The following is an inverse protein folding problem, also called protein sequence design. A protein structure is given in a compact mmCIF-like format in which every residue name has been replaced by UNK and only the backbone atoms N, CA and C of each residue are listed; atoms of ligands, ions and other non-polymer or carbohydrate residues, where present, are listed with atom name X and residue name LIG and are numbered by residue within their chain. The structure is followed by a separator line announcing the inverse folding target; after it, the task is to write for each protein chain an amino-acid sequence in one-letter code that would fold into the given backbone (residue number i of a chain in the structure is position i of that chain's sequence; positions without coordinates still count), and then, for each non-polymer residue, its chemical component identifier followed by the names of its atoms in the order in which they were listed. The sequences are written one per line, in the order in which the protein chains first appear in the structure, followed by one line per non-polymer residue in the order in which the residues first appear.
data_IF_371156517387
#
_entry.id   IF_371156517387
#
_cell.length_a   1.000
_cell.length_b   1.000
_cell.length_c   1.000
_cell.angle_alpha   90.00
_cell.angle_beta   90.00
_cell.angle_gamma   90.00
#
_symmetry.space_group_name_H-M   'P 1'
#
loop_
_entity.id
_entity.type
_entity.pdbx_description
1 polymer ?
#
# COMPACT_ATOMS: atom_id res chain seq x y z
N UNK A 1 24.53 -83.54 -4.77
CA UNK A 1 23.90 -82.60 -3.58
C UNK A 1 24.91 -81.64 -3.56
N UNK A 2 24.90 -80.20 -3.99
CA UNK A 2 24.44 -79.05 -3.71
C UNK A 2 24.37 -78.74 -2.23
N UNK A 3 25.43 -77.55 -2.28
CA UNK A 3 25.31 -76.30 -1.74
C UNK A 3 26.42 -75.20 -1.80
N UNK A 4 26.34 -74.58 -2.78
CA UNK A 4 27.42 -73.58 -2.87
C UNK A 4 26.68 -72.29 -2.72
N UNK A 5 26.92 -71.81 -1.82
CA UNK A 5 26.26 -70.56 -1.51
C UNK A 5 26.74 -69.16 -2.23
N UNK A 6 25.07 -68.70 -2.66
CA UNK A 6 24.98 -67.47 -3.50
C UNK A 6 25.40 -65.93 -2.44
N UNK A 7 26.52 -66.09 -2.48
CA UNK A 7 26.65 -64.70 -1.46
C UNK A 7 26.45 -63.61 -2.99
N UNK A 8 25.05 -63.11 -2.15
CA UNK A 8 24.40 -61.98 -3.31
C UNK A 8 25.55 -60.64 -2.88
N UNK A 9 26.34 -60.45 -3.99
CA UNK A 9 27.14 -58.95 -3.83
C UNK A 9 25.95 -57.71 -4.27
N UNK A 10 25.37 -57.26 -2.72
CA UNK A 10 24.60 -56.21 -2.49
C UNK A 10 25.50 -54.93 -3.08
N UNK A 11 25.48 -54.88 -4.18
CA UNK A 11 26.25 -53.17 -4.63
C UNK A 11 25.83 -52.10 -3.81
N UNK A 12 26.27 -51.81 -2.71
CA UNK A 12 25.60 -50.32 -1.87
C UNK A 12 25.36 -49.83 -3.15
N UNK A 13 24.42 -49.31 -3.99
CA UNK A 13 23.88 -48.03 -4.78
C UNK A 13 23.67 -47.04 -3.72
N UNK A 14 25.08 -46.49 -4.28
CA UNK A 14 25.16 -45.18 -3.38
C UNK A 14 23.66 -44.14 -3.43
N UNK A 15 23.46 -44.15 -2.42
CA UNK A 15 22.32 -43.36 -1.85
C UNK A 15 22.28 -42.22 -2.35
N UNK A 16 22.02 -41.91 -3.63
CA UNK A 16 21.36 -40.61 -4.55
C UNK A 16 21.08 -39.57 -3.12
N UNK A 17 22.31 -38.72 -3.03
CA UNK A 17 22.10 -37.79 -2.28
C UNK A 17 20.85 -36.59 -2.50
N UNK A 18 19.93 -36.27 -1.96
CA UNK A 18 18.34 -35.89 -2.72
C UNK A 18 18.96 -34.33 -2.33
N UNK A 19 19.50 -33.84 -3.31
CA UNK A 19 19.78 -32.40 -3.73
C UNK A 19 18.53 -31.92 -3.72
N UNK A 20 18.20 -31.10 -2.97
CA UNK A 20 17.15 -30.67 -2.81
C UNK A 20 16.82 -29.45 -4.49
N UNK A 21 16.10 -29.70 -5.14
CA UNK A 21 15.72 -29.07 -6.15
C UNK A 21 15.77 -27.48 -5.86
N UNK A 22 15.59 -26.48 -4.73
CA UNK A 22 15.36 -25.58 -4.68
C UNK A 22 16.10 -25.16 -3.16
N UNK A 23 17.25 -24.34 -3.59
CA UNK A 23 17.68 -23.69 -2.46
C UNK A 23 16.88 -22.51 -2.16
N UNK A 24 17.77 -22.42 -0.74
CA UNK A 24 16.86 -21.43 -0.01
C UNK A 24 16.47 -20.02 -0.26
N UNK A 25 17.68 -19.48 -1.35
CA UNK A 25 17.75 -18.65 -1.80
C UNK A 25 17.71 -18.39 -3.10
N UNK A 26 16.40 -19.45 -3.99
CA UNK A 26 15.62 -19.62 -5.00
C UNK A 26 14.29 -19.31 -4.55
N UNK A 27 13.55 -18.39 -3.47
CA UNK A 27 12.30 -18.71 -3.08
C UNK A 27 11.63 -17.19 -3.96
N UNK A 28 10.75 -17.46 -5.36
CA UNK A 28 10.50 -16.34 -5.79
C UNK A 28 9.88 -15.38 -5.20
N UNK A 29 9.21 -15.46 -3.97
CA UNK A 29 8.79 -13.73 -2.65
C UNK A 29 9.65 -13.40 -2.77
N UNK A 30 11.04 -13.59 -2.14
CA UNK A 30 11.74 -12.79 -2.01
C UNK A 30 12.22 -12.41 -3.02
N UNK A 31 12.85 -12.82 -4.67
CA UNK A 31 13.33 -11.85 -5.32
C UNK A 31 12.42 -11.14 -5.98
N UNK A 32 10.95 -11.48 -5.92
CA UNK A 32 10.03 -10.16 -5.78
C UNK A 32 9.88 -8.98 -5.18
N UNK A 33 9.72 -9.52 -3.96
CA UNK A 33 10.33 -8.27 -3.20
C UNK A 33 11.53 -7.68 -3.05
N UNK A 34 12.62 -8.36 -3.38
CA UNK A 34 13.82 -8.02 -3.81
C UNK A 34 14.12 -7.00 -5.20
N UNK A 35 13.14 -7.21 -5.94
CA UNK A 35 12.87 -6.60 -6.94
C UNK A 35 12.03 -5.11 -6.84
N UNK A 36 11.21 -5.49 -5.93
CA UNK A 36 10.58 -3.81 -5.93
C UNK A 36 10.90 -3.36 -5.04
N UNK A 37 12.24 -3.25 -3.84
CA UNK A 37 13.20 -2.49 -3.42
C UNK A 37 13.67 -1.69 -4.16
N UNK A 38 14.81 -2.50 -5.33
CA UNK A 38 15.06 -1.71 -6.11
C UNK A 38 14.87 -0.45 -6.79
N UNK A 39 16.07 0.80 -6.40
CA UNK A 39 15.07 2.08 -7.14
C UNK A 39 16.63 2.45 -7.95
N UNK A 40 16.37 3.00 -8.76
CA UNK A 40 17.44 3.63 -9.84
C UNK A 40 18.60 4.36 -8.89
N UNK A 41 19.76 4.13 -9.70
CA UNK A 41 21.01 4.30 -9.04
C UNK A 41 21.49 6.09 -8.59
N UNK A 42 20.50 7.14 -9.86
CA UNK A 42 21.04 8.14 -9.77
C UNK A 42 19.43 8.57 -8.88
N UNK A 43 18.19 8.02 -8.26
CA UNK A 43 17.55 8.55 -7.43
C UNK A 43 18.14 9.28 -5.89
N UNK A 44 17.80 10.23 -5.78
CA UNK A 44 18.46 10.60 -4.71
C UNK A 44 18.34 9.57 -2.83
N UNK A 45 16.54 9.05 -2.91
CA UNK A 45 16.15 8.57 -2.22
C UNK A 45 16.24 6.45 -2.31
N UNK A 46 16.87 6.41 -1.30
CA UNK A 46 17.81 4.64 -1.68
C UNK A 46 16.72 3.56 -0.59
N UNK A 47 16.10 4.34 0.42
CA UNK A 47 14.66 3.60 0.89
C UNK A 47 14.13 4.58 1.91
N UNK A 48 13.23 4.23 2.23
CA UNK A 48 11.99 4.58 3.26
C UNK A 48 12.24 4.74 4.93
N UNK A 49 13.27 3.34 4.98
CA UNK A 49 13.56 2.95 5.91
C UNK A 49 12.02 2.25 6.87
N UNK A 50 11.45 2.55 6.25
CA UNK A 50 9.49 1.62 6.68
C UNK A 50 9.55 0.04 5.79
N UNK A 51 8.97 -0.69 6.79
CA UNK A 51 8.90 -1.87 5.99
C UNK A 51 7.80 -2.04 5.52
N UNK A 52 7.33 -2.87 3.91
CA UNK A 52 6.66 -2.64 3.19
C UNK A 52 6.25 -1.63 2.51
N UNK A 53 6.89 -0.49 2.63
CA UNK A 53 6.80 0.91 2.15
C UNK A 53 8.13 1.05 0.75
N UNK A 54 7.89 0.76 -0.42
CA UNK A 54 8.89 0.81 -1.18
C UNK A 54 8.72 2.56 -1.57
N UNK A 55 10.06 2.77 -2.26
CA UNK A 55 10.32 4.31 -2.85
C UNK A 55 9.69 4.43 -3.92
N UNK A 56 8.94 5.62 -3.96
CA UNK A 56 8.25 5.68 -5.44
C UNK A 56 9.44 6.81 -6.30
N UNK A 57 9.95 6.24 -7.40
CA UNK A 57 11.44 7.43 -8.19
C UNK A 57 9.95 8.72 -9.12
N UNK A 58 8.79 8.76 -9.26
CA UNK A 58 8.06 9.45 -9.82
C UNK A 58 7.01 9.72 -8.82
N UNK A 59 6.89 10.32 -7.58
CA UNK A 59 6.18 10.73 -7.00
C UNK A 59 5.43 11.98 -6.97
N UNK A 60 5.98 13.06 -7.95
CA UNK A 60 4.80 14.07 -8.39
C UNK A 60 3.81 13.58 -9.57
N UNK A 61 4.47 12.92 -9.98
CA UNK A 61 3.05 12.32 -11.45
C UNK A 61 2.58 11.38 -10.50
N UNK A 62 2.66 10.77 -9.40
CA UNK A 62 1.73 9.51 -9.26
C UNK A 62 0.96 10.06 -8.24
N UNK A 63 1.20 11.17 -7.86
CA UNK A 63 0.45 12.21 -6.46
C UNK A 63 -0.82 12.89 -7.49
N UNK A 64 -0.44 13.30 -8.46
CA UNK A 64 -0.83 14.02 -9.42
C UNK A 64 -1.86 13.25 -10.27
N UNK A 65 -2.02 11.78 -10.55
CA UNK A 65 -2.73 10.84 -11.09
C UNK A 65 -3.97 10.68 -9.98
N UNK A 66 -3.34 10.18 -8.71
CA UNK A 66 -3.83 9.79 -7.62
C UNK A 66 -4.95 11.11 -6.87
N UNK A 67 -4.40 12.64 -6.85
CA UNK A 67 -5.17 13.55 -6.73
C UNK A 67 -6.42 13.75 -7.57
N UNK A 68 -5.94 13.26 -9.19
CA UNK A 68 -6.94 13.86 -10.19
C UNK A 68 -8.12 12.87 -10.23
N UNK A 69 -7.72 11.43 -9.56
CA UNK A 69 -8.66 10.17 -9.13
C UNK A 69 -10.02 10.70 -8.25
N UNK A 70 -9.08 11.37 -7.12
CA UNK A 70 -10.09 11.57 -5.74
C UNK A 70 -10.76 12.58 -6.54
N UNK A 71 -10.71 13.83 -7.12
CA UNK A 71 -11.74 15.17 -7.27
C UNK A 71 -12.37 14.71 -8.58
N UNK A 72 -12.29 13.44 -9.71
CA UNK A 72 -13.83 13.00 -10.14
C UNK A 72 -14.06 12.23 -9.41
N UNK A 73 -14.25 11.15 -8.40
CA UNK A 73 -14.93 10.90 -7.64
C UNK A 73 -15.93 11.44 -6.55
N UNK A 74 -14.68 12.65 -6.18
CA UNK A 74 -15.92 13.69 -5.71
C UNK A 74 -17.02 14.64 -6.37
N UNK A 75 -17.06 14.16 -7.74
CA UNK A 75 -17.72 15.03 -8.76
C UNK A 75 -19.03 14.54 -8.19
N UNK A 76 -19.46 13.28 -8.36
CA UNK A 76 -20.76 12.13 -7.63
C UNK A 76 -21.38 12.56 -6.60
N UNK A 77 -20.57 13.34 -5.47
CA UNK A 77 -20.87 13.86 -3.82
C UNK A 77 -21.63 14.72 -4.05
N UNK A 78 -23.25 15.29 -3.43
CA UNK A 78 -23.85 16.90 -3.59
C UNK A 78 -22.31 17.86 -2.70
N UNK A 79 -22.14 19.42 -3.84
CA UNK A 79 -21.45 20.50 -3.14
C UNK A 79 -21.63 20.69 -1.96
N UNK A 80 -22.95 20.84 -0.97
CA UNK A 80 -23.19 20.84 0.13
C UNK A 80 -22.48 20.11 1.31
N UNK A 81 -22.10 18.98 1.21
CA UNK A 81 -21.49 18.12 1.75
C UNK A 81 -19.84 18.69 2.75
N UNK A 82 -20.24 18.62 3.83
CA UNK A 82 -19.16 19.08 4.36
C UNK A 82 -17.51 18.23 4.11
N UNK A 83 -17.83 16.69 4.02
CA UNK A 83 -16.66 15.67 3.54
C UNK A 83 -16.06 16.34 2.42
N UNK A 84 -17.09 16.32 0.69
CA UNK A 84 -16.49 16.82 -0.10
C UNK A 84 -16.10 18.11 -0.08
N UNK A 85 -16.16 19.18 0.62
CA UNK A 85 -15.90 20.48 0.48
C UNK A 85 -14.35 20.56 1.49
N UNK A 86 -14.28 19.86 2.32
CA UNK A 86 -12.84 20.00 3.29
C UNK A 86 -11.80 18.83 2.42
N UNK A 87 -12.58 17.66 1.60
CA UNK A 87 -11.66 17.01 0.51
C UNK A 87 -11.26 17.72 -0.39
N UNK A 88 -12.18 18.51 -1.03
CA UNK A 88 -11.80 19.59 -2.38
C UNK A 88 -10.51 20.37 -1.74
N UNK A 89 -10.74 21.39 -0.45
CA UNK A 89 -9.96 22.25 -0.17
C UNK A 89 -8.54 21.48 0.11
N UNK A 90 -8.31 20.44 0.79
CA UNK A 90 -7.23 19.65 1.21
C UNK A 90 -6.83 19.29 0.35
N UNK A 91 -7.16 18.39 -1.12
CA UNK A 91 -6.65 18.13 -2.15
C UNK A 91 -5.72 19.23 -2.90
N UNK A 92 -6.83 20.32 -3.23
CA UNK A 92 -6.26 21.20 -3.83
C UNK A 92 -5.03 22.23 -3.50
N UNK A 93 -4.74 22.27 -1.95
CA UNK A 93 -3.63 22.77 -1.61
C UNK A 93 -2.82 22.06 -1.65
N UNK A 94 -2.51 20.19 -1.67
CA UNK A 94 -1.49 20.00 -1.59
C UNK A 94 -1.43 19.20 -3.09
N UNK A 95 -2.15 19.37 -4.18
CA UNK A 95 -2.07 19.78 -5.49
C UNK A 95 -1.04 20.74 -5.99
N UNK A 96 -1.33 22.18 -5.74
CA UNK A 96 -0.45 23.54 -5.26
C UNK A 96 0.67 23.31 -5.32
N UNK A 97 1.14 22.71 -4.36
CA UNK A 97 2.35 21.95 -3.51
C UNK A 97 3.02 21.25 -4.44
N UNK A 98 2.60 20.37 -4.80
CA UNK A 98 3.06 19.13 -5.80
C UNK A 98 3.47 19.99 -6.98
N UNK A 99 2.70 20.75 -7.13
CA UNK A 99 2.95 21.66 -8.46
C UNK A 99 4.31 22.94 -8.56
N UNK A 100 4.18 23.62 -6.98
CA UNK A 100 5.19 24.29 -7.02
C UNK A 100 6.55 24.16 -6.92
N UNK A 101 6.77 23.36 -5.92
CA UNK A 101 7.77 22.32 -5.79
C UNK A 101 8.24 21.02 -6.77
N UNK A 102 9.83 20.98 -7.42
CA UNK A 102 10.27 20.24 -7.90
C UNK A 102 10.98 19.25 -7.02
N UNK A 103 11.47 19.17 -5.96
CA UNK A 103 12.45 18.83 -5.01
C UNK A 103 11.76 18.41 -4.07
N UNK A 104 11.71 16.61 -3.73
CA UNK A 104 10.65 15.78 -3.37
C UNK A 104 11.11 16.19 -1.69
N UNK A 105 12.24 16.91 -1.41
CA UNK A 105 12.32 16.79 0.11
C UNK A 105 11.74 17.97 0.83
N UNK A 106 11.73 19.41 -0.15
CA UNK A 106 11.48 20.41 -0.01
C UNK A 106 9.79 20.13 0.47
N UNK A 107 8.94 19.14 -0.72
CA UNK A 107 7.54 18.97 -0.91
C UNK A 107 7.15 18.25 0.53
N UNK A 108 7.92 17.49 0.84
CA UNK A 108 7.97 16.69 2.02
C UNK A 108 7.71 17.60 3.29
N UNK A 109 8.65 18.43 3.47
CA UNK A 109 8.73 19.45 4.15
C UNK A 109 7.61 20.12 4.37
N UNK A 110 6.99 21.19 3.56
CA UNK A 110 6.07 21.77 3.18
C UNK A 110 4.89 20.96 2.99
N UNK A 111 4.44 20.07 3.06
CA UNK A 111 3.29 19.24 3.52
C UNK A 111 3.25 19.00 5.00
N UNK A 112 4.49 18.12 5.52
CA UNK A 112 4.49 18.22 6.96
C UNK A 112 3.58 16.77 7.28
N UNK A 113 3.48 16.58 6.75
CA UNK A 113 2.48 14.53 6.72
C UNK A 113 3.51 13.37 6.53
N UNK A 114 4.54 13.50 7.26
CA UNK A 114 5.81 12.40 6.68
C UNK A 114 6.79 12.26 5.46
N UNK A 115 6.99 11.04 5.23
CA UNK A 115 7.34 10.87 3.94
C UNK A 115 6.97 10.79 2.51
N UNK A 116 6.91 11.23 1.26
CA UNK A 116 5.90 11.35 -0.36
C UNK A 116 5.76 10.17 0.11
N UNK A 117 5.97 8.80 0.40
CA UNK A 117 5.42 7.69 0.13
C UNK A 117 4.30 7.41 0.83
N UNK A 118 4.16 8.01 2.29
CA UNK A 118 2.99 8.04 2.43
C UNK A 118 2.05 8.76 2.71
N UNK A 119 2.43 10.02 2.17
CA UNK A 119 1.30 10.52 1.53
C UNK A 119 0.47 10.13 -0.08
N UNK A 120 0.96 9.37 -0.93
CA UNK A 120 0.89 8.52 -1.69
C UNK A 120 -0.31 7.47 -1.39
N UNK A 121 -0.09 6.91 -0.50
CA UNK A 121 -0.92 5.59 0.21
C UNK A 121 -1.69 6.11 0.92
N UNK A 122 -1.66 7.63 1.84
CA UNK A 122 -2.91 8.13 1.99
C UNK A 122 -4.30 8.30 0.74
N UNK A 123 -3.38 9.11 0.16
CA UNK A 123 -3.97 9.57 -1.03
C UNK A 123 -5.02 8.40 -1.79
N UNK A 124 -4.27 7.54 -1.99
CA UNK A 124 -5.15 6.05 -2.36
C UNK A 124 -6.14 5.40 -1.20
N UNK A 125 -5.73 5.39 0.17
CA UNK A 125 -6.72 5.47 0.92
C UNK A 125 -8.23 6.62 0.77
N UNK A 126 -7.38 7.35 0.93
CA UNK A 126 -8.52 8.50 0.01
C UNK A 126 -9.81 8.23 -0.85
N UNK A 127 -9.08 7.71 -1.91
CA UNK A 127 -10.09 7.62 -3.28
C UNK A 127 -10.71 6.15 -2.57
N UNK A 128 -10.59 4.92 -1.89
CA UNK A 128 -11.18 4.29 -1.29
C UNK A 128 -12.38 4.27 -0.47
N UNK A 129 -12.10 5.44 0.54
CA UNK A 129 -12.80 5.59 1.23
C UNK A 129 -14.26 6.96 0.52
N UNK A 130 -13.67 7.74 -0.73
CA UNK A 130 -14.37 8.78 -1.20
C UNK A 130 -15.51 7.71 -2.36
N UNK A 131 -14.91 6.35 -2.93
CA UNK A 131 -16.16 5.05 -3.56
C UNK A 131 -16.63 4.70 -2.27
N UNK A 132 -16.08 4.60 -1.40
CA UNK A 132 -17.40 4.04 -0.02
C UNK A 132 -18.32 4.56 0.26
N UNK A 133 -17.84 6.16 0.21
CA UNK A 133 -18.87 7.29 0.80
C UNK A 133 -20.04 7.38 -0.44
N UNK A 134 -19.93 7.27 -1.65
CA UNK A 134 -20.61 7.05 -2.28
C UNK A 134 -21.40 6.05 -2.75
N UNK A 135 -20.92 4.69 -2.30
CA UNK A 135 -21.53 3.13 -2.20
C UNK A 135 -22.77 3.83 -1.01
N UNK A 136 -22.44 4.11 0.49
CA UNK A 136 -22.73 4.18 1.32
C UNK A 136 -23.54 5.40 0.87
N UNK A 137 -23.83 6.34 0.55
CA UNK A 137 -24.39 7.83 0.72
C UNK A 137 -24.75 8.76 1.98
N UNK A 138 -24.05 8.64 2.10
CA UNK A 138 -23.30 8.87 4.10
C UNK A 138 -23.57 10.79 4.07
N UNK A 139 -24.37 10.98 2.81
CA UNK A 139 -25.01 12.54 3.17
C UNK A 139 -26.56 12.61 3.77
N UNK A 140 -26.89 11.17 2.74
CA UNK A 140 -28.82 11.02 3.73
C UNK A 140 -28.64 11.58 5.45
N UNK A 141 -30.10 11.87 5.96
CA UNK A 141 -30.04 11.99 7.25
C UNK A 141 -30.04 10.88 7.57
N UNK A 142 -29.38 10.98 8.81
CA UNK A 142 -29.72 9.25 9.53
C UNK A 142 -30.27 8.38 9.71
N UNK A 143 -30.91 6.95 9.15
CA UNK A 143 -31.44 6.19 9.30
C UNK A 143 -32.32 5.85 10.41
N UNK A 144 -31.86 5.69 11.72
CA UNK A 144 -32.65 5.95 13.02
C UNK A 144 -32.29 6.75 13.93
N UNK A 145 -32.76 7.95 14.08
CA UNK A 145 -32.45 8.83 15.97
C UNK A 145 -31.98 7.85 16.90
N UNK A 146 -31.12 7.90 17.28
CA UNK A 146 -31.32 7.26 18.91
C UNK A 146 -31.79 7.22 19.54
N UNK A 147 -32.09 6.25 20.49
CA UNK A 147 -33.15 6.58 21.72
C UNK A 147 -32.67 7.40 22.56
N UNK A 148 -33.82 8.29 23.60
CA UNK A 148 -32.94 9.40 24.61
C UNK A 148 -32.01 8.90 25.69
N UNK A 149 -32.25 7.34 25.93
CA UNK A 149 -31.13 7.18 26.81
C UNK A 149 -30.30 6.47 26.52
N UNK A 150 -29.75 6.23 24.95
CA UNK A 150 -28.82 5.50 24.54
C UNK A 150 -27.50 6.26 24.51
N UNK A 151 -27.40 7.57 24.87
CA UNK A 151 -26.33 8.32 24.88
C UNK A 151 -26.21 8.94 26.58
N UNK A 152 -26.87 8.27 27.46
CA UNK A 152 -27.10 8.95 28.58
C UNK A 152 -26.17 8.27 29.14
N UNK A 153 -24.76 9.18 29.84
CA UNK A 153 -23.66 8.53 30.70
C UNK A 153 -23.38 9.66 31.77
N UNK A 154 -23.42 9.44 33.38
CA UNK A 154 -23.72 7.86 33.94
C UNK A 154 -24.97 7.27 33.66
N UNK A 155 -25.06 6.27 33.77
CA UNK A 155 -26.75 5.56 33.97
C UNK A 155 -27.11 5.76 35.64
N UNK A 156 -27.58 7.53 35.51
CA UNK A 156 -28.25 7.64 36.64
C UNK A 156 -29.52 7.46 36.29
#
# INVERSE_FOLDING_TARGET
MSLASKVLKFSAQRSQTITPKCSMYQNPYIIEHQKRRRVSEDYPKKSTGLTGLWVNEHPHYTLKVVYGRILRTLQSIPVNNPYRQATEQLINHRLKLVEEETDVFKLEEKIGMGQIEEVIQQAEYEVAAARAIVESKAWEPLAEPASESQWRWPVA
#
